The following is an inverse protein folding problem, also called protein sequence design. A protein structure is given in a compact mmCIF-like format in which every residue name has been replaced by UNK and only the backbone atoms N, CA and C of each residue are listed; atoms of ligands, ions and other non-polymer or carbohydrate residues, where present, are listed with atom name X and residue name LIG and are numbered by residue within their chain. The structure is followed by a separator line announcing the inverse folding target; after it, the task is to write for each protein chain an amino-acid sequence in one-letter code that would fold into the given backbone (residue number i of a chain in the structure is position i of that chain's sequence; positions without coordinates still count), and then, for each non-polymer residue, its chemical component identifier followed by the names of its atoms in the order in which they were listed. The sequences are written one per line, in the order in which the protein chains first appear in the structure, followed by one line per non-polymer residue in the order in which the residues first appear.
data_IF_926556565656
#
_entry.id   IF_926556565656
#
_cell.length_a   1.000
_cell.length_b   1.000
_cell.length_c   1.000
_cell.angle_alpha   90.00
_cell.angle_beta   90.00
_cell.angle_gamma   90.00
#
_symmetry.space_group_name_H-M   'P 1'
#
loop_
_entity.id
_entity.type
_entity.pdbx_description
1 polymer ?
#
# COMPACT_ATOMS: atom_id res chain seq x y z
N UNK A 1 -25.12 -35.13 -3.92
CA UNK A 1 -25.59 -34.16 -4.93
C UNK A 1 -24.63 -32.71 -4.45
N UNK A 2 -22.99 -33.14 -4.66
CA UNK A 2 -23.37 -31.55 -3.63
C UNK A 2 -22.85 -30.23 -4.80
N UNK A 3 -23.49 -29.56 -4.53
CA UNK A 3 -24.00 -28.14 -5.40
C UNK A 3 -22.92 -27.43 -4.53
N UNK A 4 -21.80 -27.49 -5.30
CA UNK A 4 -20.60 -26.43 -4.93
C UNK A 4 -21.09 -24.77 -5.03
N UNK A 5 -21.20 -24.57 -3.25
CA UNK A 5 -21.16 -23.26 -2.87
C UNK A 5 -20.22 -22.28 -3.60
N UNK A 6 -20.29 -22.17 -5.04
CA UNK A 6 -19.40 -21.33 -5.88
C UNK A 6 -19.89 -19.41 -4.95
N UNK A 7 -18.94 -19.00 -3.63
CA UNK A 7 -19.27 -17.90 -3.40
C UNK A 7 -18.90 -16.98 -4.25
N UNK A 8 -19.39 -16.01 -5.15
CA UNK A 8 -19.08 -15.14 -5.89
C UNK A 8 -17.98 -14.19 -5.48
N UNK A 9 -16.07 -14.12 -5.88
CA UNK A 9 -15.65 -13.15 -5.30
C UNK A 9 -15.53 -12.13 -5.27
N UNK A 10 -16.07 -11.43 -4.17
CA UNK A 10 -17.05 -10.29 -3.95
C UNK A 10 -15.73 -8.85 -4.27
N UNK A 11 -15.52 -8.62 -5.68
CA UNK A 11 -15.24 -7.46 -5.80
C UNK A 11 -15.40 -6.09 -5.32
N UNK A 12 -15.04 -5.47 -4.62
CA UNK A 12 -15.03 -4.06 -4.08
C UNK A 12 -14.09 -3.21 -4.47
N UNK A 13 -14.26 -1.91 -4.20
CA UNK A 13 -13.23 -0.59 -4.29
C UNK A 13 -11.98 -1.30 -3.84
N UNK A 14 -11.70 -1.21 -2.31
CA UNK A 14 -10.78 -1.25 -1.73
C UNK A 14 -10.12 -2.95 -2.23
N UNK A 15 -10.50 -3.37 -2.33
CA UNK A 15 -9.95 -4.95 -2.49
C UNK A 15 -9.29 -4.73 -4.18
N UNK A 16 -9.98 -3.95 -4.73
CA UNK A 16 -9.14 -3.49 -6.11
C UNK A 16 -7.83 -2.81 -5.99
N UNK A 17 -8.12 -1.67 -5.10
CA UNK A 17 -6.74 -0.86 -4.67
C UNK A 17 -5.61 -1.75 -3.99
N UNK A 18 -6.13 -2.77 -3.35
CA UNK A 18 -5.07 -2.82 -2.20
C UNK A 18 -4.10 -4.28 -2.98
N UNK A 19 -5.06 -5.14 -3.74
CA UNK A 19 -4.64 -6.04 -4.62
C UNK A 19 -3.13 -6.33 -5.18
N UNK A 20 -2.60 -4.79 -6.01
CA UNK A 20 -0.99 -4.76 -5.90
C UNK A 20 -0.68 -4.66 -4.77
N UNK A 21 -0.46 -4.32 -3.85
CA UNK A 21 -0.20 -4.24 -2.66
C UNK A 21 0.60 -5.45 -1.81
N UNK A 22 1.57 -5.29 -2.05
CA UNK A 22 2.23 -6.78 -1.15
C UNK A 22 3.37 -6.20 -0.65
N UNK A 23 3.29 -7.07 0.81
CA UNK A 23 5.01 -7.03 1.43
C UNK A 23 5.88 -7.94 0.43
N UNK A 24 7.48 -7.42 0.13
CA UNK A 24 8.07 -7.93 -0.28
C UNK A 24 9.84 -7.99 0.33
N UNK A 25 9.72 -9.08 1.08
CA UNK A 25 10.81 -9.58 1.63
C UNK A 25 10.74 -8.14 3.41
N UNK A 26 10.35 -8.81 4.24
CA UNK A 26 10.17 -8.06 5.67
C UNK A 26 11.61 -7.90 5.85
N UNK A 27 11.66 -6.48 6.00
CA UNK A 27 13.27 -6.23 6.59
C UNK A 27 13.87 -6.47 8.04
N UNK A 28 12.92 -6.52 8.54
CA UNK A 28 13.23 -7.35 10.07
C UNK A 28 12.24 -8.53 10.25
N UNK A 29 12.39 -9.41 10.34
CA UNK A 29 11.57 -10.65 10.48
C UNK A 29 11.54 -10.73 11.89
N UNK A 30 12.80 -10.36 12.57
CA UNK A 30 12.52 -9.88 13.95
C UNK A 30 13.79 -9.10 14.35
N UNK A 31 13.51 -7.63 14.73
CA UNK A 31 14.86 -7.20 15.19
C UNK A 31 14.25 -7.23 17.21
N UNK A 32 15.07 -8.18 17.86
CA UNK A 32 14.83 -7.85 18.76
C UNK A 32 16.55 -6.67 19.50
N UNK A 33 15.63 -5.42 19.60
CA UNK A 33 16.87 -4.26 19.70
C UNK A 33 16.91 -4.15 21.19
N UNK A 34 17.85 -3.63 21.75
CA UNK A 34 18.25 -3.54 23.35
C UNK A 34 18.81 -2.08 22.90
N UNK A 35 18.33 -1.07 23.85
CA UNK A 35 18.52 -0.10 24.02
C UNK A 35 20.37 0.18 24.14
N UNK A 36 20.61 1.56 23.91
CA UNK A 36 20.50 2.66 23.02
C UNK A 36 20.15 1.97 21.91
N UNK A 37 18.98 2.28 20.81
CA UNK A 37 19.14 1.82 19.51
C UNK A 37 18.20 2.95 18.80
N UNK A 38 18.36 3.20 17.10
CA UNK A 38 17.77 3.97 16.49
C UNK A 38 17.80 3.42 14.82
N UNK A 39 16.89 3.38 14.67
CA UNK A 39 17.20 3.03 12.86
C UNK A 39 16.61 4.11 12.52
N UNK A 40 17.21 4.38 10.89
CA UNK A 40 16.57 5.63 10.31
C UNK A 40 16.27 4.90 8.74
N UNK A 41 14.93 4.87 7.89
CA UNK A 41 14.42 4.58 7.00
C UNK A 41 14.99 5.44 6.30
N UNK A 42 15.61 5.62 5.04
CA UNK A 42 16.26 6.72 4.43
C UNK A 42 15.58 6.49 2.75
N UNK A 43 15.41 4.98 2.30
CA UNK A 43 15.00 4.73 1.10
C UNK A 43 13.67 5.45 0.15
N UNK A 44 12.66 6.09 0.95
CA UNK A 44 11.07 6.08 1.07
C UNK A 44 10.70 5.34 0.35
N UNK A 45 10.73 4.19 0.57
CA UNK A 45 9.50 3.23 0.31
C UNK A 45 7.94 3.49 0.40
N UNK A 46 7.28 3.39 -0.85
CA UNK A 46 5.63 3.54 -1.01
C UNK A 46 4.84 3.82 0.09
N UNK A 47 5.14 2.66 0.81
CA UNK A 47 4.50 2.08 2.17
C UNK A 47 5.20 1.73 3.41
N UNK A 48 5.15 1.99 4.16
CA UNK A 48 6.18 0.82 5.21
C UNK A 48 5.21 0.84 6.28
N UNK A 49 4.70 -0.49 6.75
CA UNK A 49 4.29 -0.95 8.02
C UNK A 49 5.00 -1.65 8.69
N UNK A 50 4.61 -1.06 10.15
CA UNK A 50 5.82 -0.78 11.70
C UNK A 50 5.00 -1.37 12.55
N UNK A 51 5.32 -2.63 12.98
CA UNK A 51 4.88 -3.42 14.43
C UNK A 51 5.46 -3.33 15.36
N UNK A 52 5.20 -2.70 16.78
CA UNK A 52 5.88 -3.43 18.47
C UNK A 52 5.21 -4.46 18.43
N UNK A 53 5.74 -5.69 18.50
CA UNK A 53 5.31 -6.47 19.34
C UNK A 53 5.53 -6.80 21.15
N UNK A 54 7.21 -6.55 21.28
CA UNK A 54 7.35 -6.17 22.88
C UNK A 54 8.00 -4.67 23.09
N UNK A 55 8.24 -4.59 23.56
CA UNK A 55 8.56 -3.19 24.44
C UNK A 55 7.94 -2.33 23.82
N UNK A 56 8.85 -0.88 23.45
CA UNK A 56 8.16 0.31 23.52
C UNK A 56 9.33 1.46 22.57
N UNK A 57 8.98 2.36 22.32
CA UNK A 57 9.93 3.44 21.36
C UNK A 57 9.21 4.48 20.85
N UNK A 58 9.89 5.32 19.96
CA UNK A 58 9.14 6.54 19.39
C UNK A 58 9.28 6.21 18.01
N UNK A 59 8.39 6.69 17.21
CA UNK A 59 8.32 7.22 15.43
C UNK A 59 8.94 8.48 15.47
N UNK A 60 9.64 8.93 14.95
CA UNK A 60 10.29 10.27 14.66
C UNK A 60 9.99 10.54 12.86
N UNK A 61 8.87 10.67 12.44
CA UNK A 61 8.87 11.50 11.14
C UNK A 61 9.56 12.79 10.83
N UNK A 62 10.34 12.54 9.35
CA UNK A 62 10.43 13.74 9.15
C UNK A 62 9.74 15.22 9.23
N UNK A 63 10.06 16.02 9.41
CA UNK A 63 9.00 17.56 9.61
C UNK A 63 8.21 17.32 10.90
N UNK A 64 7.63 16.35 11.41
CA UNK A 64 6.51 16.11 12.66
C UNK A 64 7.48 15.67 13.63
N UNK A 65 6.43 16.27 14.98
CA UNK A 65 7.24 15.83 16.31
C UNK A 65 7.18 14.07 16.46
N UNK A 66 8.06 14.27 17.26
CA UNK A 66 8.12 12.93 17.63
C UNK A 66 6.98 11.69 18.33
N UNK A 67 6.67 10.56 17.81
CA UNK A 67 4.99 10.08 18.16
C UNK A 67 5.57 8.51 19.26
N UNK A 68 4.95 8.14 20.23
CA UNK A 68 5.33 7.15 21.55
C UNK A 68 4.78 6.05 20.59
N UNK A 69 5.63 4.95 20.27
CA UNK A 69 5.15 3.62 20.06
C UNK A 69 4.69 2.70 20.98
N UNK A 70 4.02 1.77 21.62
CA UNK A 70 3.50 0.93 22.63
C UNK A 70 3.51 -0.86 21.60
N UNK A 71 3.75 -1.62 22.88
CA UNK A 71 3.74 -2.85 21.91
C UNK A 71 2.00 -3.20 21.69
N UNK A 72 2.13 -3.84 20.31
CA UNK A 72 1.08 -4.45 20.07
C UNK A 72 0.29 -3.21 18.70
N UNK A 73 0.89 -1.56 18.99
CA UNK A 73 0.44 -0.83 18.04
C UNK A 73 1.69 -0.94 16.79
N UNK A 74 0.25 -0.35 15.83
CA UNK A 74 0.95 -0.60 14.49
C UNK A 74 1.24 0.65 13.86
N UNK A 75 2.04 1.23 12.84
CA UNK A 75 2.42 2.30 12.15
C UNK A 75 2.42 2.00 10.78
N UNK A 76 1.40 2.91 9.99
CA UNK A 76 1.97 2.88 8.22
C UNK A 76 2.55 4.42 8.19
N UNK A 77 3.28 4.17 7.49
CA UNK A 77 4.37 5.31 6.83
C UNK A 77 4.11 5.17 5.54
N UNK A 78 3.24 6.47 4.88
CA UNK A 78 3.65 6.99 3.29
C UNK A 78 4.98 7.75 2.79
N UNK A 79 5.30 6.80 2.00
CA UNK A 79 6.89 7.53 1.42
C UNK A 79 6.23 8.75 0.60
N UNK A 80 6.84 9.15 0.24
CA UNK A 80 8.62 9.34 0.03
C UNK A 80 9.40 9.75 1.83
N UNK A 81 8.41 10.25 2.14
CA UNK A 81 8.86 10.45 3.38
C UNK A 81 9.83 9.62 4.41
N UNK A 82 11.11 10.29 4.85
CA UNK A 82 11.60 9.58 5.67
C UNK A 82 11.46 9.78 7.21
N UNK A 83 11.79 8.53 7.97
CA UNK A 83 11.11 8.38 9.21
C UNK A 83 12.35 7.51 10.30
N UNK A 84 12.06 7.56 11.28
CA UNK A 84 13.26 6.74 12.69
C UNK A 84 12.12 6.42 13.51
N UNK A 85 12.53 5.45 13.78
CA UNK A 85 12.45 4.42 14.99
C UNK A 85 13.60 4.51 15.78
N UNK A 86 13.22 4.87 17.16
CA UNK A 86 14.21 4.91 18.37
C UNK A 86 13.81 4.71 19.89
N UNK A 87 14.20 4.44 20.47
CA UNK A 87 14.04 3.67 21.48
C UNK A 87 13.77 5.13 22.74
N UNK A 88 14.71 6.17 22.69
CA UNK A 88 14.49 6.98 23.49
C UNK A 88 14.50 8.39 22.05
N UNK A 89 13.85 9.62 22.14
CA UNK A 89 14.21 10.85 21.41
C UNK A 89 15.38 11.33 21.64
N UNK A 90 15.91 11.43 20.43
CA UNK A 90 17.63 12.05 20.38
C UNK A 90 18.82 11.22 20.37
N UNK A 91 18.44 10.08 20.79
CA UNK A 91 19.56 8.98 19.99
C UNK A 91 19.55 8.73 18.41
N UNK A 92 20.76 8.51 18.44
CA UNK A 92 21.65 8.97 17.30
C UNK A 92 21.58 7.61 15.91
N UNK A 93 21.21 7.97 15.48
CA UNK A 93 20.46 6.83 14.41
C UNK A 93 21.61 6.31 13.24
N UNK A 94 21.05 5.14 12.80
CA UNK A 94 21.96 4.36 12.17
C UNK A 94 21.12 4.59 10.34
N UNK A 95 21.25 4.81 9.39
CA UNK A 95 20.99 4.61 8.62
C UNK A 95 20.27 3.25 7.79
N UNK A 96 18.75 3.27 7.34
CA UNK A 96 18.73 1.58 7.08
C UNK A 96 18.06 1.67 5.99
N UNK A 97 18.38 1.49 4.37
CA UNK A 97 18.00 1.04 3.39
C UNK A 97 16.57 0.36 2.84
N UNK A 98 15.64 0.51 2.64
CA UNK A 98 14.88 -0.89 2.58
C UNK A 98 15.47 -1.38 1.41
N UNK A 99 15.61 -0.77 0.38
CA UNK A 99 15.84 -1.22 -1.43
C UNK A 99 16.75 -1.97 -1.16
N UNK A 100 17.43 -2.26 -0.97
CA UNK A 100 18.98 -2.47 -1.04
C UNK A 100 18.83 -4.10 -0.11
N UNK A 101 17.63 -4.60 0.84
CA UNK A 101 17.77 -5.50 1.99
C UNK A 101 16.56 -6.10 1.26
N UNK A 102 15.35 -5.48 0.80
CA UNK A 102 14.53 -6.03 -0.07
C UNK A 102 14.24 -7.02 -1.34
N UNK A 103 15.99 -6.76 -2.03
CA UNK A 103 15.86 -7.57 -2.97
C UNK A 103 16.61 -9.02 -2.67
N UNK A 104 15.80 -9.81 -2.97
CA UNK A 104 16.17 -11.19 -2.96
C UNK A 104 17.94 -11.43 -3.41
N UNK A 105 18.43 -12.37 -2.23
CA UNK A 105 20.08 -11.97 -2.67
C UNK A 105 19.75 -13.24 -3.50
N UNK A 106 20.25 -12.80 -4.62
CA UNK A 106 21.05 -13.27 -6.12
C UNK A 106 21.88 -13.94 -5.80
N UNK A 107 22.05 -15.09 -5.09
CA UNK A 107 22.71 -16.06 -4.66
C UNK A 107 24.47 -16.05 -3.47
N UNK A 108 23.61 -17.10 -2.65
CA UNK A 108 24.05 -17.54 -1.65
C UNK A 108 24.40 -16.48 -0.44
N UNK A 109 23.46 -15.29 0.29
CA UNK A 109 24.33 -14.88 1.19
C UNK A 109 22.92 -14.68 2.57
N UNK A 110 23.07 -15.96 3.36
CA UNK A 110 22.60 -15.66 4.76
C UNK A 110 22.99 -15.07 5.96
N UNK A 111 24.57 -14.12 5.32
CA UNK A 111 25.07 -13.13 6.12
C UNK A 111 24.52 -11.90 6.71
N UNK A 112 23.20 -11.23 6.43
CA UNK A 112 22.90 -10.00 7.02
C UNK A 112 21.42 -10.58 8.28
N UNK A 113 21.36 -11.53 8.34
CA UNK A 113 20.20 -12.42 9.26
C UNK A 113 21.46 -12.51 11.15
N UNK A 114 21.79 -12.62 10.99
CA UNK A 114 22.97 -12.87 12.05
C UNK A 114 23.37 -11.62 12.71
N UNK A 115 24.54 -11.08 11.68
CA UNK A 115 25.30 -9.72 11.95
C UNK A 115 24.08 -8.56 13.08
N UNK A 116 22.79 -8.53 12.61
CA UNK A 116 21.97 -7.47 12.92
C UNK A 116 21.94 -8.08 14.85
N UNK A 117 20.92 -9.25 14.88
CA UNK A 117 20.65 -9.98 15.86
C UNK A 117 21.54 -10.39 16.69
N UNK A 118 23.12 -10.57 16.84
CA UNK A 118 24.53 -10.43 17.58
C UNK A 118 24.99 -9.04 17.94
N UNK A 119 25.00 -8.08 17.38
CA UNK A 119 25.26 -6.97 18.16
C UNK A 119 24.13 -5.74 18.86
N UNK A 120 23.12 -6.75 19.03
CA UNK A 120 22.03 -6.43 20.05
C UNK A 120 21.09 -7.21 20.55
N UNK A 121 22.35 -7.97 21.23
CA UNK A 121 21.29 -9.70 22.18
C UNK A 121 20.42 -8.96 23.37
N UNK A 122 19.25 -10.03 23.31
CA UNK A 122 18.30 -9.82 23.89
C UNK A 122 18.67 -9.90 25.49
N UNK A 123 18.55 -8.64 26.14
CA UNK A 123 18.74 -8.40 27.49
C UNK A 123 17.00 -7.69 28.26
N UNK A 124 16.49 -7.87 28.83
CA UNK A 124 15.03 -7.55 29.98
C UNK A 124 15.35 -5.69 29.39
N UNK A 125 14.28 -5.42 28.78
CA UNK A 125 13.59 -4.40 27.94
C UNK A 125 13.90 -4.05 26.49
N UNK A 126 14.08 -5.43 26.26
CA UNK A 126 14.75 -5.48 24.34
C UNK A 126 13.18 -4.95 23.83
N UNK A 127 13.45 -4.24 22.52
CA UNK A 127 12.04 -4.24 22.00
C UNK A 127 11.84 -5.16 20.51
N UNK A 128 10.95 -5.74 19.98
CA UNK A 128 11.00 -6.33 19.25
C UNK A 128 9.76 -5.41 18.25
N UNK A 129 10.35 -5.53 17.22
CA UNK A 129 9.83 -4.15 16.12
C UNK A 129 10.12 -5.39 14.49
N UNK A 130 8.86 -5.53 14.38
CA UNK A 130 8.26 -6.02 13.08
C UNK A 130 8.63 -4.75 11.74
N UNK A 131 8.98 -4.96 10.48
CA UNK A 131 8.59 -3.83 9.72
C UNK A 131 8.29 -4.34 8.48
N UNK A 132 7.14 -4.25 7.79
CA UNK A 132 7.32 -4.53 6.19
C UNK A 132 7.17 -3.35 5.22
N UNK A 133 7.73 -3.87 3.84
CA UNK A 133 7.81 -2.56 3.31
C UNK A 133 7.16 -3.26 2.28
N UNK A 134 6.18 -2.16 1.26
CA UNK A 134 5.37 -2.57 0.11
C UNK A 134 5.88 -1.75 -1.52
N UNK A 135 6.56 -2.15 -2.18
CA UNK A 135 6.55 -1.58 -3.62
C UNK A 135 5.13 -1.94 -4.32
N UNK A 136 4.87 -0.36 -3.92
CA UNK A 136 3.63 -0.19 -4.54
C UNK A 136 3.75 0.29 -6.47
N UNK A 137 3.24 -0.38 -7.00
CA UNK A 137 3.62 0.00 -8.43
C UNK A 137 2.06 0.09 -9.10
N UNK A 138 1.88 0.75 -10.32
CA UNK A 138 0.22 0.93 -10.79
C UNK A 138 -0.20 1.94 -10.23
N UNK A 139 -0.68 2.37 -10.82
CA UNK A 139 -2.10 3.49 -10.65
C UNK A 139 -2.97 3.67 -9.59
N UNK A 140 -3.43 2.01 -9.87
CA UNK A 140 -4.72 1.45 -8.97
C UNK A 140 -3.77 1.82 -7.40
N UNK A 141 -2.61 0.91 -7.24
CA UNK A 141 -2.41 1.13 -6.12
C UNK A 141 -2.10 2.81 -5.72
N UNK A 142 -1.82 3.00 -5.99
CA UNK A 142 -1.81 4.55 -6.13
C UNK A 142 -2.80 5.67 -5.18
N UNK A 143 -3.71 4.92 -6.32
CA UNK A 143 -4.79 6.08 -5.65
C UNK A 143 -5.75 5.57 -3.85
N UNK A 144 -4.83 4.42 -3.45
CA UNK A 144 -4.74 3.74 -2.24
C UNK A 144 -3.68 4.62 -1.41
N UNK A 145 -2.66 5.26 -2.10
CA UNK A 145 -1.77 6.23 -0.73
C UNK A 145 -1.75 7.42 -1.28
N UNK A 146 -2.74 7.85 -2.14
CA UNK A 146 -3.27 9.26 -2.34
C UNK A 146 -4.08 9.34 -1.00
N UNK A 147 -4.94 8.68 -0.68
CA UNK A 147 -6.39 8.71 0.51
C UNK A 147 -5.36 8.55 1.51
N UNK A 148 -4.46 8.05 2.04
CA UNK A 148 -3.75 7.84 3.21
C UNK A 148 -3.26 8.95 3.74
N UNK A 149 -2.97 9.42 4.88
CA UNK A 149 -1.91 10.45 5.63
C UNK A 149 -0.74 10.10 5.21
N UNK A 150 0.23 10.68 5.43
CA UNK A 150 1.99 10.68 6.07
C UNK A 150 2.25 9.56 7.00
N UNK A 151 1.41 9.64 7.93
CA UNK A 151 1.59 8.58 9.28
C UNK A 151 -0.17 8.45 9.59
N UNK A 152 -0.13 6.61 9.62
CA UNK A 152 -1.30 6.28 9.66
C UNK A 152 -0.90 5.51 11.16
N UNK A 153 -1.71 5.37 12.37
CA UNK A 153 -1.23 4.53 13.60
C UNK A 153 -3.06 3.72 13.66
N UNK A 154 -2.84 2.50 14.09
CA UNK A 154 -3.89 1.68 14.49
C UNK A 154 -3.70 1.47 15.92
N UNK A 155 -4.08 1.31 16.79
CA UNK A 155 -3.55 0.81 18.42
C UNK A 155 -3.56 -1.01 18.61
N UNK A 156 -4.51 -1.45 17.70
CA UNK A 156 -4.39 -2.97 17.57
C UNK A 156 -5.90 -2.87 18.10
N UNK A 157 -6.76 -4.22 18.16
CA UNK A 157 -7.94 -4.70 18.15
C UNK A 157 -8.20 -5.58 17.69
N UNK A 158 -9.21 -6.47 18.28
CA UNK A 158 -10.22 -7.79 17.15
C UNK A 158 -9.02 -8.61 16.39
N UNK A 159 -9.49 -8.65 14.60
CA UNK A 159 -8.74 -9.23 14.06
C UNK A 159 -6.99 -8.79 14.32
N UNK A 160 -6.93 -7.68 14.23
CA UNK A 160 -5.09 -7.26 13.82
C UNK A 160 -4.13 -8.01 15.30
N UNK A 161 -5.11 -8.07 16.62
CA UNK A 161 -4.52 -8.79 17.22
C UNK A 161 -4.28 -10.21 17.20
N UNK A 162 -5.06 -11.11 16.58
CA UNK A 162 -5.16 -12.50 16.05
C UNK A 162 -3.43 -12.74 15.07
N UNK A 163 -3.64 -11.79 14.37
CA UNK A 163 -2.55 -11.72 13.25
C UNK A 163 -1.14 -11.53 14.08
N UNK A 164 -0.96 -10.24 14.57
CA UNK A 164 -0.05 -10.20 15.95
C UNK A 164 1.01 -11.57 16.61
N UNK A 165 -0.46 -12.17 17.25
CA UNK A 165 0.04 -13.01 17.89
C UNK A 165 0.51 -14.23 16.74
N UNK A 166 0.16 -14.17 15.87
CA UNK A 166 0.92 -15.18 14.69
C UNK A 166 2.01 -14.54 14.18
N UNK A 167 2.34 -13.70 14.11
CA UNK A 167 3.57 -12.67 13.77
C UNK A 167 4.59 -13.11 14.61
N UNK A 168 4.16 -12.86 16.33
CA UNK A 168 4.76 -13.39 17.48
C UNK A 168 5.28 -14.61 16.77
N UNK A 169 4.51 -15.46 17.01
CA UNK A 169 4.63 -17.07 16.98
C UNK A 169 5.94 -17.21 16.07
N UNK A 170 5.47 -16.75 14.77
CA UNK A 170 6.42 -17.09 13.64
C UNK A 170 7.78 -16.62 13.40
N UNK A 171 7.92 -15.55 14.31
CA UNK A 171 9.20 -14.30 14.19
C UNK A 171 9.97 -15.58 15.31
N UNK A 172 9.71 -16.24 16.34
CA UNK A 172 9.88 -17.11 17.57
C UNK A 172 10.71 -18.25 16.68
N UNK A 173 10.62 -18.64 15.50
CA UNK A 173 10.91 -20.26 14.93
C UNK A 173 11.19 -20.16 13.46
N UNK A 174 12.72 -20.70 13.82
CA UNK A 174 13.33 -20.30 12.23
C UNK A 174 13.26 -21.27 11.63
N UNK A 175 12.25 -21.63 10.94
CA UNK A 175 11.83 -22.94 9.51
C UNK A 175 11.87 -22.37 8.24
N UNK A 176 12.05 -23.33 7.31
CA UNK A 176 11.71 -23.48 6.00
C UNK A 176 10.68 -22.78 5.25
N UNK A 177 11.16 -21.32 4.33
CA UNK A 177 9.59 -20.87 4.35
C UNK A 177 9.17 -19.62 5.28
N UNK A 178 9.65 -19.59 6.37
CA UNK A 178 9.08 -18.64 7.03
C UNK A 178 8.87 -16.74 6.86
N UNK A 179 9.77 -16.73 5.70
CA UNK A 179 10.16 -15.04 5.24
C UNK A 179 8.43 -15.50 4.26
N UNK A 180 7.96 -16.33 3.85
CA UNK A 180 6.65 -16.12 3.13
C UNK A 180 5.51 -16.28 3.82
N UNK A 181 5.65 -17.32 5.03
CA UNK A 181 4.49 -16.32 5.99
C UNK A 181 4.42 -15.16 6.42
N UNK A 182 5.49 -14.80 6.75
CA UNK A 182 5.69 -13.30 7.37
C UNK A 182 5.02 -12.60 6.71
N UNK A 183 5.32 -12.49 4.87
CA UNK A 183 5.24 -11.68 4.31
C UNK A 183 3.00 -11.63 3.95
N UNK A 184 3.08 -12.60 4.16
CA UNK A 184 1.32 -13.20 4.18
C UNK A 184 0.47 -12.57 5.61
N UNK A 185 1.27 -12.43 6.54
CA UNK A 185 0.92 -12.20 7.95
C UNK A 185 1.26 -10.77 7.81
N UNK A 186 1.76 -9.91 7.15
CA UNK A 186 1.74 -8.10 7.08
C UNK A 186 0.82 -8.07 6.48
N UNK A 187 1.11 -8.48 4.76
CA UNK A 187 -0.41 -8.27 3.79
C UNK A 187 -1.11 -8.71 4.47
N UNK A 188 -1.99 -9.35 5.69
CA UNK A 188 -3.12 -8.99 6.14
C UNK A 188 -2.99 -7.94 7.29
N UNK A 189 -2.25 -8.21 8.48
CA UNK A 189 -2.29 -6.41 8.84
C UNK A 189 -2.30 -5.52 8.13
N UNK A 190 -1.92 -5.28 7.02
CA UNK A 190 -1.75 -4.11 6.53
C UNK A 190 -3.55 -3.79 6.22
N UNK A 191 -4.04 -5.11 5.66
CA UNK A 191 -5.54 -5.02 5.31
C UNK A 191 -6.42 -4.80 6.79
N UNK A 192 -5.98 -5.36 7.91
CA UNK A 192 -6.74 -4.94 9.43
C UNK A 192 -6.28 -3.37 9.91
N UNK A 193 -5.39 -3.26 9.68
CA UNK A 193 -4.85 -1.60 9.75
C UNK A 193 -5.61 -0.15 8.97
N UNK A 194 -5.64 -0.77 7.54
CA UNK A 194 -6.45 0.20 7.01
C UNK A 194 -7.80 0.22 7.30
N UNK A 195 -8.35 -0.94 7.12
CA UNK A 195 -9.81 -0.89 7.60
C UNK A 195 -10.00 -0.76 9.00
N UNK A 196 -9.35 -1.18 9.88
CA UNK A 196 -9.49 -0.13 11.89
C UNK A 196 -9.50 1.09 11.47
N UNK A 197 -8.29 1.82 10.73
CA UNK A 197 -8.12 3.20 10.61
C UNK A 197 -9.27 4.15 9.91
N UNK A 198 -9.76 3.60 8.79
CA UNK A 198 -10.60 4.41 7.73
C UNK A 198 -12.50 3.55 8.85
N UNK A 199 -12.62 2.87 9.36
CA UNK A 199 -13.48 2.75 10.74
C UNK A 199 -13.38 3.13 12.00
N UNK A 200 -12.40 4.33 11.91
CA UNK A 200 -12.07 4.85 13.59
C UNK A 200 -13.14 5.89 13.45
N UNK A 201 -13.74 5.98 14.54
CA UNK A 201 -14.82 6.71 15.29
C UNK A 201 -13.88 8.79 15.02
N UNK A 202 -15.27 9.77 14.70
CA UNK A 202 -14.25 10.60 14.49
C UNK A 202 -13.12 10.75 12.72
N UNK A 203 -13.30 9.50 12.03
CA UNK A 203 -12.15 9.59 11.18
C UNK A 203 -12.72 10.25 10.27
N UNK A 204 -12.26 10.83 9.14
CA UNK A 204 -12.58 11.45 7.68
C UNK A 204 -12.08 10.10 6.54
N UNK A 205 -12.60 8.77 6.65
CA UNK A 205 -12.57 7.90 5.64
C UNK A 205 -12.55 8.70 3.77
N UNK A 206 -12.06 7.82 3.17
CA UNK A 206 -12.24 8.16 1.44
C UNK A 206 -13.38 7.92 1.23
N UNK A 207 -14.53 8.99 -0.41
CA UNK A 207 -15.65 8.83 0.44
C UNK A 207 -15.81 7.37 -0.46
N UNK A 208 -14.85 7.15 -1.14
CA UNK A 208 -15.16 5.42 -1.71
C UNK A 208 -15.62 4.27 -0.48
N UNK A 209 -14.77 4.74 0.73
CA UNK A 209 -15.01 3.75 1.76
C UNK A 209 -16.29 3.74 2.36
N UNK A 210 -16.98 5.29 2.71
CA UNK A 210 -17.95 5.49 2.88
C UNK A 210 -19.34 4.86 2.11
N UNK A 211 -19.17 5.43 1.11
CA UNK A 211 -20.17 4.73 -0.11
C UNK A 211 -20.09 3.50 -0.04
N UNK A 212 -19.33 2.88 0.17
CA UNK A 212 -19.68 0.91 -0.21
C UNK A 212 -20.37 0.88 0.87
N UNK A 213 -20.75 0.90 1.90
CA UNK A 213 -21.94 1.11 3.07
C UNK A 213 -23.05 0.87 2.74
N UNK A 214 -23.32 2.23 1.77
CA UNK A 214 -24.70 2.11 1.43
C UNK A 214 -25.15 1.04 0.58
N UNK A 215 -26.38 0.91 0.71
CA UNK A 215 -27.15 0.11 0.02
C UNK A 215 -27.05 -0.31 -1.74
N UNK A 216 -27.16 0.81 -2.04
CA UNK A 216 -27.41 1.69 -3.75
C UNK A 216 -26.37 2.03 -4.16
N UNK A 217 -25.64 2.67 -3.32
CA UNK A 217 -24.62 3.32 -3.99
C UNK A 217 -22.72 2.52 -4.44
N UNK A 218 -22.83 1.25 -3.37
CA UNK A 218 -22.18 0.06 -2.62
C UNK A 218 -22.06 -0.94 -3.83
N UNK A 219 -23.48 -0.94 -4.00
CA UNK A 219 -24.56 -2.06 -5.09
C UNK A 219 -23.46 -1.93 -6.83
N UNK A 220 -23.34 -0.19 -6.97
CA UNK A 220 -23.26 0.81 -8.34
C UNK A 220 -21.71 0.18 -7.96
N UNK A 221 -21.35 0.55 -6.98
CA UNK A 221 -19.70 0.54 -7.25
C UNK A 221 -19.35 -0.82 -7.52
N UNK A 222 -20.09 -1.70 -6.77
CA UNK A 222 -19.27 -3.13 -6.84
C UNK A 222 -19.19 -3.69 -8.75
N UNK A 223 -20.63 -3.26 -9.33
CA UNK A 223 -20.86 -3.87 -10.36
C UNK A 223 -19.91 -3.11 -11.35
N UNK A 224 -19.67 -1.73 -11.34
CA UNK A 224 -18.86 -0.63 -11.86
C UNK A 224 -17.32 -1.56 -12.03
N UNK A 225 -16.77 -1.88 -10.73
CA UNK A 225 -15.44 -2.48 -10.36
C UNK A 225 -15.59 -4.06 -10.70
N UNK A 226 -16.00 -5.00 -11.09
CA UNK A 226 -16.29 -6.37 -11.21
C UNK A 226 -16.72 -6.37 -13.10
N UNK A 227 -17.40 -5.42 -13.59
CA UNK A 227 -17.17 -5.50 -15.10
C UNK A 227 -17.03 -4.14 -15.67
N UNK A 228 -15.80 -3.41 -15.00
CA UNK A 228 -15.08 -1.92 -15.83
C UNK A 228 -15.52 -1.91 -17.33
N UNK A 229 -15.47 -2.98 -18.03
CA UNK A 229 -15.62 -2.45 -19.47
C UNK A 229 -17.12 -2.44 -20.25
N UNK A 230 -17.92 -3.04 -19.17
CA UNK A 230 -19.76 -3.42 -19.80
C UNK A 230 -20.22 -1.38 -20.42
N UNK A 231 -21.06 -1.87 -21.01
CA UNK A 231 -21.48 -0.27 -21.42
C UNK A 231 -22.68 -0.12 -20.55
N UNK A 232 -22.13 0.46 -19.65
CA UNK A 232 -22.65 1.04 -18.34
C UNK A 232 -23.15 2.29 -18.25
N UNK A 233 -24.57 2.32 -18.03
CA UNK A 233 -25.79 3.70 -18.57
C UNK A 233 -25.99 4.08 -16.89
N UNK A 234 -25.99 5.29 -16.71
CA UNK A 234 -26.93 5.09 -15.41
C UNK A 234 -28.17 4.93 -15.17
N UNK A 235 -28.98 4.42 -16.17
CA UNK A 235 -30.15 3.85 -16.10
C UNK A 235 -30.33 2.44 -16.35
N UNK A 236 -29.30 1.87 -16.59
CA UNK A 236 -29.01 -0.06 -16.51
C UNK A 236 -28.10 0.03 -14.98
N UNK A 237 -27.25 0.85 -14.35
CA UNK A 237 -27.25 1.24 -12.87
C UNK A 237 -28.34 1.26 -11.66
N UNK A 238 -29.29 2.15 -12.20
CA UNK A 238 -29.82 2.20 -11.50
C UNK A 238 -31.45 0.61 -11.64
N UNK A 239 -31.51 0.39 -12.38
CA UNK A 239 -32.40 -1.13 -12.17
C UNK A 239 -31.30 -2.19 -11.75
N UNK A 240 -30.35 -1.73 -12.23
CA UNK A 240 -29.47 -2.83 -10.67
C UNK A 240 -29.55 -3.04 -9.67
N UNK A 241 -29.38 -1.76 -9.20
CA UNK A 241 -29.66 -1.53 -7.86
C UNK A 241 -31.09 -0.84 -7.11
N UNK A 242 -32.15 -0.78 -7.85
CA UNK A 242 -33.23 -1.43 -7.76
C UNK A 242 -34.18 0.24 -7.24
N UNK A 243 -33.27 0.82 -7.67
CA UNK A 243 -34.12 2.56 -7.52
C UNK A 243 -33.79 3.30 -9.27
N UNK A 244 -34.67 4.46 -9.59
CA UNK A 244 -34.63 5.06 -10.07
C UNK A 244 -33.51 6.02 -10.21
N UNK A 245 -33.29 6.24 -11.80
CA UNK A 245 -32.01 6.75 -12.16
C UNK A 245 -31.90 8.12 -11.94
N UNK A 246 -32.42 9.21 -11.35
CA UNK A 246 -32.24 10.45 -10.45
C UNK A 246 -31.87 10.06 -9.26
N UNK A 247 -32.79 9.02 -8.52
CA UNK A 247 -32.28 8.44 -7.49
C UNK A 247 -30.76 8.14 -7.08
N UNK A 248 -30.36 7.46 -8.09
CA UNK A 248 -29.45 6.63 -8.01
C UNK A 248 -27.92 7.98 -8.55
N UNK A 249 -28.26 8.97 -9.49
CA UNK A 249 -27.31 9.72 -9.73
C UNK A 249 -26.94 10.60 -8.89
N UNK A 250 -27.91 11.27 -7.69
CA UNK A 250 -28.09 12.01 -6.81
C UNK A 250 -27.17 11.69 -5.69
N UNK A 251 -27.98 10.38 -4.92
CA UNK A 251 -27.15 9.71 -3.90
C UNK A 251 -25.54 9.12 -4.22
N UNK A 252 -25.21 8.49 -5.70
CA UNK A 252 -24.00 8.37 -5.94
C UNK A 252 -23.04 9.99 -5.66
N UNK A 253 -23.37 10.80 -6.71
CA UNK A 253 -22.85 12.19 -6.72
C UNK A 253 -22.34 12.43 -5.14
N UNK A 254 -23.79 12.81 -4.02
CA UNK A 254 -23.66 12.94 -3.00
C UNK A 254 -22.55 12.06 -1.87
N UNK A 255 -22.23 10.90 -1.98
CA UNK A 255 -21.76 9.88 -1.43
C UNK A 255 -19.97 9.86 -1.90
N UNK A 256 -20.31 10.06 -2.97
CA UNK A 256 -19.13 9.43 -3.97
C UNK A 256 -18.07 10.73 -4.35
N UNK A 257 -19.07 12.38 -4.40
CA UNK A 257 -18.40 13.38 -4.86
C UNK A 257 -18.10 13.67 -6.44
N UNK A 258 -18.71 12.63 -7.03
CA UNK A 258 -18.72 12.53 -8.63
C UNK A 258 -20.22 11.84 -9.18
N UNK A 259 -20.26 12.05 -10.06
CA UNK A 259 -21.33 11.48 -10.90
C UNK A 259 -21.15 9.96 -11.64
N UNK A 260 -21.93 8.65 -11.27
CA UNK A 260 -21.45 7.24 -11.58
C UNK A 260 -20.46 7.17 -13.06
N UNK A 261 -21.24 7.88 -13.94
CA UNK A 261 -20.29 7.73 -15.47
C UNK A 261 -18.72 8.36 -15.41
N UNK A 262 -18.72 9.08 -14.78
CA UNK A 262 -17.57 9.83 -14.74
C UNK A 262 -16.49 9.40 -13.70
N UNK A 263 -16.93 8.36 -12.91
CA UNK A 263 -16.33 7.80 -11.94
C UNK A 263 -15.78 6.29 -12.60
N UNK A 264 -16.54 6.19 -14.02
CA UNK A 264 -16.29 4.94 -14.30
C UNK A 264 -15.65 5.40 -15.39
N UNK A 265 -15.42 6.20 -15.91
CA UNK A 265 -14.50 6.81 -16.58
C UNK A 265 -12.61 7.01 -16.17
N UNK A 266 -13.05 7.42 -14.72
CA UNK A 266 -11.71 7.70 -14.34
C UNK A 266 -10.95 6.55 -14.12
N UNK A 267 -11.94 5.36 -13.55
CA UNK A 267 -11.61 3.93 -13.05
C UNK A 267 -11.21 3.32 -14.36
N UNK A 268 -11.57 3.26 -15.75
CA UNK A 268 -11.54 2.76 -16.72
C UNK A 268 -9.80 3.28 -17.36
N UNK A 269 -9.75 4.40 -16.83
CA UNK A 269 -8.59 5.27 -17.35
C UNK A 269 -7.19 5.01 -15.98
N UNK A 270 -7.50 4.54 -14.97
CA UNK A 270 -6.62 3.75 -13.99
C UNK A 270 -6.25 2.98 -14.53
N UNK A 271 -7.10 1.93 -14.80
CA UNK A 271 -6.98 0.56 -15.68
C UNK A 271 -6.27 0.33 -16.50
N UNK A 272 -6.40 1.53 -17.57
CA UNK A 272 -5.68 1.74 -18.64
C UNK A 272 -3.94 1.92 -18.81
N UNK A 273 -3.72 3.05 -17.14
CA UNK A 273 -2.69 3.43 -17.50
C UNK A 273 -1.81 2.03 -16.80
N UNK A 274 -2.10 1.33 -15.85
CA UNK A 274 -1.40 -0.18 -15.64
C UNK A 274 -1.05 -1.06 -16.30
N UNK A 275 -2.36 -1.38 -17.29
CA UNK A 275 -2.44 -2.02 -18.58
C UNK A 275 -1.66 -1.41 -19.79
N UNK A 276 -1.13 0.00 -19.87
CA UNK A 276 0.10 0.30 -20.75
C UNK A 276 1.50 -0.03 -20.17
N UNK A 277 1.46 -0.17 -18.92
CA UNK A 277 2.76 -0.74 -18.11
C UNK A 277 3.39 -1.85 -18.26
N UNK A 278 1.34 -2.53 -18.26
CA UNK A 278 2.31 -4.07 -17.91
C UNK A 278 2.25 -4.79 -18.90
N UNK A 279 1.67 -4.58 -20.30
CA UNK A 279 1.47 -5.21 -21.19
C UNK A 279 2.09 -4.19 -22.64
N UNK A 280 3.42 -4.41 -22.71
CA UNK A 280 4.28 -3.36 -23.81
C UNK A 280 3.86 -3.81 -25.05
N UNK A 281 3.74 -4.74 -25.08
CA UNK A 281 3.61 -5.59 -26.17
C UNK A 281 2.12 -4.99 -26.98
N UNK A 282 0.85 -4.82 -26.21
CA UNK A 282 -0.16 -4.79 -26.66
C UNK A 282 -0.30 -3.11 -27.18
N UNK A 283 -1.34 -3.45 -27.97
CA UNK A 283 -1.75 -2.14 -29.10
C UNK A 283 -2.85 -1.25 -28.02
N UNK A 284 -2.48 0.17 -28.27
CA UNK A 284 -3.44 1.27 -27.83
C UNK A 284 -4.72 0.61 -28.08
N UNK A 285 -4.94 -0.04 -29.25
CA UNK A 285 -6.58 -0.71 -29.26
C UNK A 285 -6.96 -1.71 -28.81
N UNK A 286 -5.94 -2.02 -28.24
CA UNK A 286 -6.59 -3.31 -27.70
C UNK A 286 -6.69 -3.17 -26.01
N UNK A 287 -6.18 -2.38 -25.16
CA UNK A 287 -6.40 -1.99 -24.39
C UNK A 287 -7.33 -0.70 -24.02
N UNK A 288 -7.72 0.03 -24.93
CA UNK A 288 -8.83 0.46 -25.32
C UNK A 288 -10.11 -0.08 -25.24
N UNK A 289 -10.33 -1.35 -25.86
CA UNK A 289 -10.89 -1.91 -25.72
C UNK A 289 -11.26 -3.10 -24.56
N UNK A 290 -10.24 -3.27 -23.79
CA UNK A 290 -10.10 -4.12 -22.09
C UNK A 290 -10.91 -3.73 -21.45
N UNK A 291 -10.53 -1.86 -21.31
CA UNK A 291 -11.27 -0.79 -20.07
C UNK A 291 -12.60 -0.46 -21.44
N UNK A 292 -13.10 -1.38 -22.29
CA UNK A 292 -14.90 -1.09 -22.42
C UNK A 292 -14.87 0.58 -23.50
N UNK A 293 -14.00 0.64 -24.66
CA UNK A 293 -14.41 1.99 -25.48
C UNK A 293 -13.79 0.64 -26.62
N UNK A 294 -15.17 0.86 -27.31
CA UNK A 294 -15.03 0.79 -29.18
C UNK A 294 -13.98 1.55 -30.49
N UNK A 295 -13.83 2.55 -29.50
CA UNK A 295 -12.99 3.44 -30.41
C UNK A 295 -11.76 3.83 -29.63
N UNK A 296 -10.76 3.78 -30.61
CA UNK A 296 -9.18 3.88 -29.82
C UNK A 296 -9.08 5.17 -29.68
N UNK A 297 -9.43 5.95 -30.72
CA UNK A 297 -9.84 7.52 -30.73
C UNK A 297 -10.53 8.24 -29.35
N UNK A 298 -12.04 7.71 -29.26
CA UNK A 298 -12.35 8.65 -28.00
C UNK A 298 -11.80 7.63 -26.31
N UNK A 299 -11.02 6.60 -26.49
CA UNK A 299 -10.33 6.16 -25.49
C UNK A 299 -9.01 7.37 -25.35
N UNK A 300 -8.25 7.77 -26.33
CA UNK A 300 -7.27 8.39 -26.41
C UNK A 300 -7.22 9.57 -25.95
N UNK A 301 -8.47 10.48 -26.29
CA UNK A 301 -8.72 11.73 -26.30
C UNK A 301 -9.36 12.17 -24.60
N UNK A 302 -10.79 10.66 -24.15
CA UNK A 302 -10.29 10.62 -22.71
C UNK A 302 -9.40 10.18 -21.64
N UNK A 303 -8.25 9.14 -22.45
CA UNK A 303 -6.76 9.26 -21.23
C UNK A 303 -6.84 10.56 -21.24
N UNK A 304 -6.04 11.68 -22.22
CA UNK A 304 -5.24 12.31 -22.23
C UNK A 304 -6.36 13.68 -21.32
N UNK A 305 -7.45 13.53 -21.75
CA UNK A 305 -7.98 14.75 -20.74
C UNK A 305 -8.32 14.16 -19.08
N UNK A 306 -8.10 13.11 -18.69
CA UNK A 306 -7.67 12.61 -17.52
C UNK A 306 -6.28 12.41 -17.14
N UNK A 307 -5.60 12.17 -17.42
CA UNK A 307 -3.91 11.98 -17.60
C UNK A 307 -3.42 12.62 -17.67
N UNK A 308 -2.80 13.80 -18.65
CA UNK A 308 -2.32 14.80 -18.97
C UNK A 308 -2.03 14.82 -20.10
N UNK A 309 -1.50 13.46 -20.22
CA UNK A 309 -0.76 12.98 -21.55
C UNK A 309 -1.58 11.79 -22.33
N UNK A 310 -1.26 11.94 -23.81
CA UNK A 310 -1.93 10.29 -24.30
C UNK A 310 -1.03 9.25 -24.06
N UNK A 311 -1.52 8.41 -24.69
CA UNK A 311 -1.64 6.86 -24.06
C UNK A 311 -0.15 6.18 -24.31
N UNK A 312 0.19 6.48 -25.64
CA UNK A 312 1.69 6.20 -26.05
C UNK A 312 2.76 7.03 -25.13
N UNK A 313 2.19 8.38 -24.66
CA UNK A 313 3.45 9.51 -24.17
C UNK A 313 3.55 8.86 -22.73
N UNK A 314 2.27 8.78 -22.19
CA UNK A 314 2.50 7.90 -20.82
C UNK A 314 3.12 6.52 -21.06
N UNK A 315 3.25 5.52 -21.75
CA UNK A 315 3.84 4.42 -21.74
C UNK A 315 5.12 4.68 -22.14
N UNK A 316 5.73 5.10 -22.77
CA UNK A 316 7.63 5.72 -23.14
C UNK A 316 7.41 6.10 -21.55
N UNK A 317 7.23 7.48 -20.94
CA UNK A 317 7.51 7.86 -19.95
C UNK A 317 7.50 7.22 -18.72
N UNK A 318 6.71 6.03 -18.39
CA UNK A 318 6.87 4.86 -17.33
C UNK A 318 7.60 3.68 -18.36
N UNK A 319 8.35 3.69 -18.75
CA UNK A 319 9.46 2.85 -19.20
C UNK A 319 10.88 3.39 -19.33
N UNK A 320 10.67 4.68 -19.46
CA UNK A 320 11.89 5.72 -18.88
C UNK A 320 12.62 5.25 -18.00
N UNK A 321 11.34 5.51 -16.84
CA UNK A 321 11.41 5.53 -15.59
C UNK A 321 12.31 4.25 -14.93
N UNK A 322 11.57 2.93 -15.53
CA UNK A 322 12.13 1.40 -14.91
C UNK A 322 13.26 1.64 -15.62
N UNK A 323 13.56 2.02 -16.56
CA UNK A 323 14.98 1.75 -16.88
C UNK A 323 16.30 2.44 -16.84
N UNK A 324 15.74 3.31 -15.52
CA UNK A 324 16.86 4.08 -14.73
C UNK A 324 17.26 3.36 -13.76
N UNK A 325 18.07 3.47 -13.32
CA UNK A 325 18.99 2.66 -11.66
C UNK A 325 18.15 3.15 -10.51
N UNK A 326 17.82 2.90 -9.83
CA UNK A 326 17.57 3.16 -8.85
C UNK A 326 19.06 3.82 -8.30
N UNK A 327 18.72 5.51 -8.70
CA UNK A 327 19.79 6.83 -8.28
C UNK A 327 20.47 6.41 -7.04
N UNK A 328 21.89 5.83 -7.07
CA UNK A 328 22.45 6.11 -5.48
C UNK A 328 22.72 7.35 -5.01
N UNK A 329 22.19 8.00 -4.65
CA UNK A 329 22.27 9.23 -3.43
C UNK A 329 23.64 9.56 -3.26
N UNK A 330 24.28 10.50 -4.00
CA UNK A 330 25.86 10.91 -3.99
C UNK A 330 26.29 11.19 -2.57
N UNK A 331 27.29 10.00 -2.24
CA UNK A 331 27.63 10.35 -0.91
C UNK A 331 28.66 11.95 -0.51
N UNK A 332 27.72 12.60 0.31
CA UNK A 332 28.25 14.22 0.29
C UNK A 332 29.35 13.57 1.20
N UNK A 333 30.22 14.26 0.45
CA UNK A 333 31.86 14.13 0.85
C UNK A 333 31.76 14.96 2.02
N UNK A 334 32.03 15.09 3.56
CA UNK A 334 31.96 16.06 3.96
C UNK A 334 33.55 16.36 4.41
N UNK A 335 34.02 17.57 4.34
CA UNK A 335 35.20 18.33 4.21
C UNK A 335 35.72 17.84 5.31
N UNK A 336 37.29 17.46 5.42
CA UNK A 336 38.24 17.01 6.44
C UNK A 336 38.60 18.40 7.19
N UNK A 337 38.14 18.85 8.26
CA UNK A 337 38.57 20.04 9.06
C UNK A 337 39.88 20.08 9.16
N UNK A 338 40.59 21.19 9.11
CA UNK A 338 42.13 21.36 9.22
C UNK A 338 42.40 21.12 10.70
N UNK A 339 43.28 20.24 10.78
CA UNK A 339 44.27 20.35 12.27
C UNK A 339 44.70 21.18 12.65
N UNK A 340 44.41 21.45 13.53
CA UNK A 340 45.31 22.56 14.51
C UNK A 340 45.14 22.16 15.96
#
# INVERSE_FOLDING_TARGET
MFVPVVYPCRVDVFSDLIRGVRANGSLFASSTLSAPWALHFVDGAPLTLSTVLTGSGWIVPEHRPPEPLRARETVVVRGPATFTFVDEVGTRAEPVACGEHCAAPEQGGTRHRRGWNDRHGGGHGATTLIVGAYPVRGEISRRLLDALPVVLRANGGGTADAVLDHLASEVAVDTPGQQVVLDRLLDWMLVCTLREWFDRPGGEPPAWWSAQRDPVVGGALRLLHAEPAAPWTVRALAERTGVSRSTLAKRFTDLVGEPPLTYLTRWRMTLAADLLVERESATIADIARTVGYSDPFGFSAAFKRVRGANPTAFRRSAAALAGEPSGAVPARTVPAGPNA
#
